data_IF_481898747361
#
_entry.id   IF_481898747361
#
_cell.length_a   1.000
_cell.length_b   1.000
_cell.length_c   1.000
_cell.angle_alpha   90.00
_cell.angle_beta   90.00
_cell.angle_gamma   90.00
#
_symmetry.space_group_name_H-M   'P 1'
#
loop_
_entity.id
_entity.type
_entity.pdbx_description
1 polymer ?
#
# COMPACT_ATOMS: atom_id res chain seq x y z
N UNK A 1 23.48 -6.26 -7.65
CA UNK A 1 24.00 -4.61 -7.48
C UNK A 1 22.74 -4.09 -7.54
N UNK A 2 21.69 -3.57 -6.49
CA UNK A 2 20.72 -2.48 -7.14
C UNK A 2 21.56 -1.13 -7.18
N UNK A 3 21.58 -0.45 -8.11
CA UNK A 3 22.04 0.71 -8.58
C UNK A 3 21.31 1.93 -7.25
N UNK A 4 21.93 3.00 -6.53
CA UNK A 4 21.70 3.66 -5.57
C UNK A 4 20.73 4.94 -6.52
N UNK A 5 21.07 5.14 -7.66
CA UNK A 5 20.40 6.00 -8.80
C UNK A 5 18.67 5.11 -8.87
N UNK A 6 18.66 4.23 -9.00
CA UNK A 6 17.41 3.93 -9.17
C UNK A 6 16.23 3.38 -8.31
N UNK A 7 16.95 3.39 -6.88
CA UNK A 7 16.27 3.60 -5.79
C UNK A 7 15.58 4.44 -5.40
N UNK A 8 16.64 6.05 -5.64
CA UNK A 8 15.84 7.63 -5.76
C UNK A 8 14.88 7.69 -6.69
N UNK A 9 14.82 6.95 -7.96
CA UNK A 9 13.47 7.48 -8.91
C UNK A 9 12.20 6.69 -8.01
N UNK A 10 12.73 5.43 -7.91
CA UNK A 10 11.38 4.63 -6.94
C UNK A 10 10.56 5.11 -6.07
N UNK A 11 11.98 5.64 -5.41
CA UNK A 11 11.29 6.50 -4.38
C UNK A 11 10.66 7.93 -4.23
N UNK A 12 10.78 8.51 -5.16
CA UNK A 12 10.09 9.70 -5.93
C UNK A 12 9.29 9.62 -6.34
N UNK A 13 9.07 8.23 -7.49
CA UNK A 13 7.54 8.09 -8.06
C UNK A 13 6.72 7.37 -6.86
N UNK A 14 7.41 6.76 -6.20
CA UNK A 14 5.85 5.79 -5.27
C UNK A 14 5.81 7.35 -4.40
N UNK A 15 6.30 8.06 -3.77
CA UNK A 15 5.58 9.50 -3.00
C UNK A 15 4.45 10.49 -4.13
N UNK A 16 4.95 10.56 -5.22
CA UNK A 16 3.94 11.39 -6.08
C UNK A 16 2.85 10.39 -6.36
N UNK A 17 3.07 8.99 -7.21
CA UNK A 17 1.53 8.17 -6.44
C UNK A 17 0.78 8.08 -5.24
N UNK A 18 1.52 8.23 -4.45
CA UNK A 18 1.14 8.20 -3.14
C UNK A 18 -0.02 9.54 -2.87
N UNK A 19 0.57 10.80 -3.47
CA UNK A 19 0.04 12.18 -2.56
C UNK A 19 -1.16 11.95 -4.02
N UNK A 20 -1.20 11.96 -4.98
CA UNK A 20 -1.96 11.74 -6.30
C UNK A 20 -3.12 11.06 -5.49
N UNK A 21 -2.89 9.33 -4.81
CA UNK A 21 -4.13 8.59 -4.34
C UNK A 21 -4.65 9.46 -3.48
N UNK A 22 -3.88 9.72 -2.57
CA UNK A 22 -4.66 10.81 -1.21
C UNK A 22 -5.39 11.82 -1.51
N UNK A 23 -5.14 12.92 -2.89
CA UNK A 23 -5.85 13.76 -3.14
C UNK A 23 -7.05 13.16 -4.17
N UNK A 24 -7.25 11.93 -4.22
CA UNK A 24 -8.46 11.22 -5.30
C UNK A 24 -8.18 11.73 -7.23
N UNK A 25 -6.65 12.10 -7.14
CA UNK A 25 -6.41 12.86 -8.46
C UNK A 25 -6.11 11.46 -9.40
N UNK A 26 -6.66 11.74 -11.18
CA UNK A 26 -6.38 10.57 -11.41
C UNK A 26 -4.81 10.36 -11.71
N UNK A 27 -4.39 9.01 -12.02
CA UNK A 27 -2.97 8.33 -11.93
C UNK A 27 -3.08 8.34 -13.47
N UNK A 28 -1.60 8.77 -13.84
CA UNK A 28 -1.54 9.04 -15.09
C UNK A 28 -1.30 7.69 -15.92
N UNK A 29 -1.24 7.33 -17.12
CA UNK A 29 -0.78 6.15 -17.69
C UNK A 29 0.69 6.28 -17.92
N UNK A 30 1.33 5.38 -18.11
CA UNK A 30 2.61 4.85 -18.22
C UNK A 30 3.59 5.15 -20.13
N UNK A 31 3.84 6.30 -19.88
CA UNK A 31 4.70 6.88 -21.06
C UNK A 31 5.47 5.17 -21.49
N UNK A 32 4.72 4.91 -22.77
CA UNK A 32 5.21 3.89 -23.82
C UNK A 32 7.19 4.07 -24.03
N UNK A 33 7.70 3.01 -23.65
CA UNK A 33 9.22 3.34 -23.97
C UNK A 33 9.63 4.06 -25.70
N UNK A 34 8.93 3.32 -26.36
CA UNK A 34 8.90 3.95 -27.56
C UNK A 34 8.29 5.10 -28.01
N UNK A 35 7.49 6.34 -27.13
CA UNK A 35 7.22 7.12 -27.31
C UNK A 35 8.14 8.31 -26.86
N UNK A 36 8.87 8.07 -25.77
CA UNK A 36 9.79 8.73 -25.16
C UNK A 36 10.85 9.50 -26.60
N UNK A 37 10.84 11.11 -26.51
CA UNK A 37 11.58 11.50 -26.89
C UNK A 37 13.03 12.00 -25.73
N UNK A 38 13.80 11.56 -26.75
CA UNK A 38 15.44 12.12 -26.08
C UNK A 38 15.95 12.70 -26.77
N UNK A 39 16.95 13.48 -25.99
CA UNK A 39 18.24 14.31 -26.06
C UNK A 39 19.04 13.91 -25.95
N UNK A 40 20.49 14.18 -26.42
CA UNK A 40 21.39 13.51 -26.91
C UNK A 40 22.41 13.42 -25.19
N UNK A 41 21.75 13.97 -24.48
CA UNK A 41 22.39 13.73 -22.78
C UNK A 41 21.39 12.92 -22.06
N UNK A 42 20.39 12.56 -22.55
CA UNK A 42 19.04 11.85 -21.57
C UNK A 42 19.19 10.35 -21.88
N UNK A 43 18.53 9.93 -20.58
CA UNK A 43 18.97 7.91 -20.62
C UNK A 43 17.18 7.79 -20.40
N UNK A 44 16.34 6.92 -20.76
CA UNK A 44 15.80 5.97 -19.83
C UNK A 44 15.91 4.87 -19.07
N UNK A 45 14.79 5.12 -17.79
CA UNK A 45 15.09 4.15 -16.74
C UNK A 45 14.06 4.11 -16.83
N UNK A 46 13.34 2.44 -16.49
CA UNK A 46 12.29 1.95 -16.25
C UNK A 46 12.59 1.65 -14.94
N UNK A 47 10.91 1.89 -14.33
CA UNK A 47 10.84 2.13 -13.25
C UNK A 47 9.45 0.92 -12.77
N UNK A 48 9.54 -0.02 -11.96
CA UNK A 48 8.30 -0.15 -11.34
C UNK A 48 7.56 -0.21 -10.21
N UNK A 49 6.42 0.06 -9.70
CA UNK A 49 5.68 1.07 -8.65
C UNK A 49 4.30 -0.42 -8.58
N UNK A 50 3.90 -1.12 -7.24
CA UNK A 50 3.06 -1.71 -7.09
C UNK A 50 1.94 -0.76 -6.19
N UNK A 51 1.07 0.27 -7.14
CA UNK A 51 0.40 1.11 -6.29
C UNK A 51 -0.28 0.38 -4.33
N UNK A 52 -0.61 -0.73 -4.76
CA UNK A 52 -1.68 -1.13 -3.50
C UNK A 52 -0.23 -1.19 -2.54
N UNK A 53 0.63 -2.00 -2.77
CA UNK A 53 2.36 -1.71 -1.74
C UNK A 53 2.13 -0.43 -1.10
N UNK A 54 2.27 0.71 -1.92
CA UNK A 54 2.77 1.97 -1.72
C UNK A 54 1.82 2.37 -0.88
N UNK A 55 0.55 2.41 -1.50
CA UNK A 55 -0.58 2.25 -0.29
C UNK A 55 -0.46 1.99 1.39
N UNK A 56 -0.28 0.58 1.50
CA UNK A 56 0.36 0.16 2.34
C UNK A 56 1.01 0.53 3.32
N UNK A 57 2.55 0.57 2.50
CA UNK A 57 3.24 1.36 3.29
C UNK A 57 3.30 2.78 3.80
N UNK A 58 2.48 3.87 3.11
CA UNK A 58 2.74 4.82 3.52
C UNK A 58 1.43 5.40 4.11
N UNK A 59 0.24 4.43 4.23
CA UNK A 59 -0.65 4.48 5.10
C UNK A 59 -0.95 3.51 6.24
N UNK A 60 -0.05 3.14 6.79
CA UNK A 60 0.21 1.93 8.00
C UNK A 60 -0.75 2.00 9.45
N UNK A 61 -0.83 3.65 8.95
CA UNK A 61 -1.28 4.43 10.13
C UNK A 61 -2.26 3.68 11.56
N UNK A 62 -2.11 2.92 12.33
CA UNK A 62 -3.66 2.26 12.91
C UNK A 62 -4.42 3.23 13.59
N UNK A 63 -5.69 2.67 13.20
CA UNK A 63 -7.37 3.58 13.57
C UNK A 63 -7.79 2.59 13.80
N UNK A 64 -8.50 3.46 15.25
CA UNK A 64 -9.30 2.65 16.27
C UNK A 64 -10.67 2.46 16.04
N UNK A 65 -10.95 1.14 15.93
CA UNK A 65 -12.68 1.17 16.18
C UNK A 65 -13.18 0.50 17.00
N UNK A 66 -14.62 0.98 17.28
CA UNK A 66 -15.53 0.54 18.37
C UNK A 66 -16.61 -0.22 17.76
N UNK A 67 -16.51 -1.70 18.21
CA UNK A 67 -17.31 -2.44 18.03
C UNK A 67 -18.35 -3.70 18.69
N UNK A 68 -19.37 -4.17 18.27
CA UNK A 68 -20.31 -4.78 18.84
C UNK A 68 -20.55 -6.32 18.47
N UNK A 69 -19.80 -7.01 19.36
CA UNK A 69 -20.10 -8.69 19.59
C UNK A 69 -21.31 -8.57 20.40
N UNK A 70 -21.88 -10.31 20.48
CA UNK A 70 -22.78 -11.03 21.62
C UNK A 70 -21.35 -10.84 23.02
N UNK A 71 -22.56 -11.07 23.93
CA UNK A 71 -21.61 -10.54 25.30
C UNK A 71 -20.99 -12.22 25.99
N UNK A 72 -21.33 -13.28 25.47
CA UNK A 72 -21.00 -14.95 25.38
C UNK A 72 -19.41 -14.90 24.78
N UNK A 73 -19.54 -14.05 23.10
CA UNK A 73 -18.24 -14.21 22.30
C UNK A 73 -17.15 -13.46 23.18
N UNK A 74 -17.66 -12.42 23.70
CA UNK A 74 -17.13 -11.38 24.27
C UNK A 74 -16.08 -12.47 25.35
N UNK A 75 -16.82 -12.95 26.03
CA UNK A 75 -16.54 -13.73 27.46
C UNK A 75 -15.88 -14.91 27.22
N UNK A 76 -15.86 -15.90 25.56
CA UNK A 76 -14.97 -16.57 25.91
C UNK A 76 -13.73 -16.23 25.10
N UNK A 77 -13.62 -15.36 24.20
CA UNK A 77 -12.46 -14.43 23.42
C UNK A 77 -11.53 -13.84 24.47
N UNK A 78 -12.23 -13.55 25.94
CA UNK A 78 -11.43 -13.04 27.18
C UNK A 78 -10.44 -13.86 27.65
N UNK A 79 -11.42 -15.46 27.82
CA UNK A 79 -10.67 -16.27 28.69
C UNK A 79 -9.75 -16.94 28.15
N UNK A 80 -9.60 -17.09 26.21
CA UNK A 80 -8.69 -17.65 25.75
C UNK A 80 -7.65 -16.29 25.46
N UNK A 81 -7.38 -14.95 25.99
CA UNK A 81 -6.80 -14.10 25.95
C UNK A 81 -6.68 -14.05 24.48
N UNK A 82 -7.34 -13.91 23.98
CA UNK A 82 -7.32 -12.77 22.42
C UNK A 82 -7.22 -11.70 22.14
N UNK A 83 -7.01 -11.35 21.25
CA UNK A 83 -5.99 -9.74 20.81
C UNK A 83 -7.54 -9.85 19.72
N UNK A 84 -8.64 -8.78 20.03
CA UNK A 84 -9.59 -8.91 19.30
C UNK A 84 -8.89 -7.88 17.87
N UNK A 85 -8.19 -6.84 18.17
CA UNK A 85 -7.42 -5.85 16.95
C UNK A 85 -6.69 -7.05 15.50
N UNK A 86 -6.27 -8.19 16.44
CA UNK A 86 -5.82 -9.20 15.35
C UNK A 86 -6.34 -9.99 14.67
N UNK A 87 -7.54 -10.76 15.50
CA UNK A 87 -8.57 -11.26 15.15
C UNK A 87 -9.63 -10.69 14.12
N UNK A 88 -9.59 -9.25 14.08
CA UNK A 88 -10.70 -8.23 13.05
C UNK A 88 -9.62 -8.47 11.79
N UNK A 89 -7.96 -7.84 12.32
CA UNK A 89 -7.39 -7.32 10.83
C UNK A 89 -7.43 -8.91 10.14
N UNK A 90 -7.28 -9.68 10.56
CA UNK A 90 -7.11 -11.58 9.91
C UNK A 90 -8.38 -11.40 9.40
N UNK A 91 -9.45 -11.25 10.25
CA UNK A 91 -11.10 -11.46 9.44
C UNK A 91 -11.19 -10.47 8.14
N UNK A 92 -11.09 -9.68 8.32
CA UNK A 92 -10.98 -8.69 7.43
C UNK A 92 -10.17 -8.94 5.88
N UNK A 93 -9.02 -9.12 6.51
CA UNK A 93 -7.80 -9.40 5.24
C UNK A 93 -8.53 -10.71 4.43
N UNK A 94 -9.18 -11.68 4.86
CA UNK A 94 -9.81 -13.04 4.97
C UNK A 94 -10.78 -12.41 4.20
N UNK A 95 -11.89 -11.76 4.18
CA UNK A 95 -13.27 -11.50 3.32
C UNK A 95 -12.98 -10.52 2.32
N UNK A 96 -11.78 -9.69 2.02
CA UNK A 96 -11.07 -9.11 1.56
C UNK A 96 -9.91 -9.75 0.45
N UNK A 97 -10.12 -10.89 0.44
CA UNK A 97 -9.12 -11.82 -0.25
C UNK A 97 -7.79 -11.03 -0.55
N UNK A 98 -7.38 -10.61 0.82
CA UNK A 98 -5.72 -10.21 0.80
C UNK A 98 -4.96 -10.97 1.60
N UNK A 99 -4.40 -11.89 0.85
CA UNK A 99 -2.84 -12.44 1.20
C UNK A 99 -1.50 -11.58 1.45
N UNK A 100 -1.42 -11.82 2.84
CA UNK A 100 0.00 -11.08 3.11
C UNK A 100 0.02 -11.46 4.79
#
# INVERSE_FOLDING_TARGET
MENKNSKRFTYALKLCLFDLYQDKEGIPEATKMNNAKLNNTQVVILVKVELKKVIREYDNRTVKKTLTIPSWLNTEAEKAHLNFSHVLQEGLKRQLNISE
#
